data_IF_438625397290
#
_entry.id   IF_438625397290
#
_cell.length_a   1.000
_cell.length_b   1.000
_cell.length_c   1.000
_cell.angle_alpha   90.00
_cell.angle_beta   90.00
_cell.angle_gamma   90.00
#
_symmetry.space_group_name_H-M   'P 1'
#
loop_
_entity.id
_entity.type
_entity.pdbx_description
1 polymer ?
#
# COMPACT_ATOMS: atom_id res chain seq x y z
N UNK A 1 -5.56 11.08 7.74
CA UNK A 1 -4.07 10.87 8.68
C UNK A 1 -3.68 11.87 9.02
N UNK A 2 -3.35 11.64 10.45
CA UNK A 2 -2.84 12.64 11.66
C UNK A 2 -1.62 12.27 12.14
N UNK A 3 -0.60 13.72 12.23
CA UNK A 3 0.67 13.27 12.59
C UNK A 3 0.46 13.99 13.80
N UNK A 4 1.81 13.35 15.23
CA UNK A 4 1.69 13.67 16.50
C UNK A 4 3.14 13.82 16.53
N UNK A 5 4.19 14.96 16.10
CA UNK A 5 5.51 15.19 16.10
C UNK A 5 6.57 15.09 17.17
N UNK A 6 5.36 15.52 18.54
CA UNK A 6 6.67 14.90 19.65
C UNK A 6 6.57 13.79 20.36
N UNK A 7 5.57 12.68 19.24
CA UNK A 7 5.82 10.97 19.40
C UNK A 7 6.03 10.73 18.68
N UNK A 8 6.50 11.49 17.65
CA UNK A 8 7.00 10.54 15.82
C UNK A 8 5.65 10.09 15.48
N UNK A 9 4.42 9.91 16.29
CA UNK A 9 3.16 8.88 15.64
C UNK A 9 2.38 9.28 14.95
N UNK A 10 2.40 8.16 13.39
CA UNK A 10 1.55 8.92 12.49
C UNK A 10 -0.09 7.78 12.77
N UNK A 11 -1.10 8.38 12.88
CA UNK A 11 -2.20 8.17 12.87
C UNK A 11 -2.82 7.81 11.17
N UNK A 12 -2.39 6.55 10.98
CA UNK A 12 -2.48 6.07 9.68
C UNK A 12 -4.32 5.54 9.26
N UNK A 13 -4.71 5.35 10.27
CA UNK A 13 -5.98 4.82 9.98
C UNK A 13 -6.42 3.63 8.79
N UNK A 14 -7.15 3.57 7.78
CA UNK A 14 -7.27 2.57 6.94
C UNK A 14 -6.53 2.68 5.68
N UNK A 15 -5.93 3.87 5.61
CA UNK A 15 -5.07 4.48 4.29
C UNK A 15 -4.04 3.61 4.34
N UNK A 16 -3.84 2.54 5.70
CA UNK A 16 -2.46 1.83 6.00
C UNK A 16 -3.10 0.66 6.48
N UNK A 17 -2.59 -0.61 5.53
CA UNK A 17 -3.55 -1.59 6.52
C UNK A 17 -2.83 -3.01 6.19
N UNK A 18 -2.82 -3.71 6.76
CA UNK A 18 -1.80 -5.37 7.13
C UNK A 18 -2.62 -6.34 6.91
N UNK A 19 -2.62 -7.53 5.34
CA UNK A 19 -1.29 -7.21 4.88
C UNK A 19 -1.39 -6.77 3.98
N UNK A 20 -2.62 -6.16 3.02
CA UNK A 20 -3.21 -5.23 2.41
C UNK A 20 -4.34 -4.60 2.50
N UNK A 21 -4.48 -3.08 1.75
CA UNK A 21 -5.42 -2.08 2.01
C UNK A 21 -6.92 -2.46 1.40
N UNK A 22 -8.21 -2.15 1.32
CA UNK A 22 -9.28 -2.33 0.72
C UNK A 22 -9.39 -0.86 -0.54
N UNK A 23 -9.52 -1.41 -1.52
CA UNK A 23 -9.71 -0.47 -2.58
C UNK A 23 -11.18 -0.31 -2.99
N UNK A 24 -11.54 1.31 -3.39
CA UNK A 24 -12.65 1.20 -3.88
C UNK A 24 -12.87 1.56 -5.68
N UNK A 25 -13.91 1.22 -6.07
CA UNK A 25 -13.91 1.86 -7.46
C UNK A 25 -13.22 3.45 -8.01
N UNK A 26 -13.43 4.38 -6.95
CA UNK A 26 -13.11 5.59 -7.10
C UNK A 26 -12.01 6.10 -6.39
N UNK A 27 -11.56 5.17 -5.90
CA UNK A 27 -10.15 5.10 -4.75
C UNK A 27 -8.95 6.09 -5.83
N UNK A 28 -8.81 7.43 -5.48
CA UNK A 28 -7.69 8.17 -5.94
C UNK A 28 -6.28 7.28 -6.03
N UNK A 29 -6.05 6.76 -6.59
CA UNK A 29 -4.88 5.38 -6.09
C UNK A 29 -3.33 6.19 -6.36
N UNK A 30 -3.22 6.95 -7.16
CA UNK A 30 -2.37 8.07 -7.35
C UNK A 30 -2.09 8.94 -6.09
N UNK A 31 -2.78 9.33 -5.62
CA UNK A 31 -2.51 10.57 -4.65
C UNK A 31 -2.61 10.18 -3.64
N UNK A 32 -3.64 8.66 -3.60
CA UNK A 32 -3.59 7.57 -2.07
C UNK A 32 -1.65 7.20 -2.25
N UNK A 33 -0.97 7.15 -2.87
CA UNK A 33 0.74 6.64 -3.20
C UNK A 33 0.97 7.17 -2.49
N UNK A 34 1.24 8.85 -3.27
CA UNK A 34 1.94 9.97 -3.21
C UNK A 34 1.83 10.35 -1.98
N UNK A 35 0.75 10.16 -1.22
CA UNK A 35 0.64 10.58 0.01
C UNK A 35 1.31 9.37 1.33
N UNK A 36 1.18 8.74 0.85
CA UNK A 36 2.03 7.48 1.54
C UNK A 36 3.62 7.45 1.37
N UNK A 37 3.76 7.91 0.09
CA UNK A 37 5.13 8.14 -0.80
C UNK A 37 6.10 9.42 0.66
N UNK A 38 5.29 10.57 1.12
CA UNK A 38 5.49 12.00 1.59
C UNK A 38 5.65 10.84 3.25
N UNK A 39 4.75 10.83 3.39
CA UNK A 39 5.02 9.88 5.09
C UNK A 39 6.14 9.11 5.55
N UNK A 40 6.02 8.16 3.76
CA UNK A 40 7.81 7.53 4.31
C UNK A 40 9.11 7.98 4.17
N UNK A 41 8.73 9.16 3.60
CA UNK A 41 10.28 9.98 3.44
C UNK A 41 10.38 10.64 4.71
N UNK A 42 9.15 11.28 5.22
CA UNK A 42 9.35 11.89 6.52
C UNK A 42 10.00 10.98 7.97
N UNK A 43 11.55 11.55 8.22
CA UNK A 43 11.94 10.86 9.15
C UNK A 43 11.60 11.13 10.50
N UNK A 44 10.57 12.20 10.27
CA UNK A 44 9.61 12.31 12.00
C UNK A 44 9.27 11.23 12.91
N UNK A 45 8.54 10.52 11.29
CA UNK A 45 7.40 9.66 11.48
C UNK A 45 8.54 8.22 12.11
N UNK A 46 8.07 7.90 13.01
CA UNK A 46 9.03 6.85 13.99
C UNK A 46 8.08 5.37 14.22
N UNK A 47 6.83 5.89 14.01
CA UNK A 47 5.74 5.24 14.37
C UNK A 47 4.50 5.08 13.46
N UNK A 48 3.55 4.29 13.12
CA UNK A 48 2.49 3.99 12.43
C UNK A 48 1.23 3.25 13.08
N UNK A 49 0.48 3.75 13.59
CA UNK A 49 -0.82 3.17 13.83
C UNK A 49 -1.68 2.78 12.84
N UNK A 50 -2.33 1.70 11.74
CA UNK A 50 -3.28 1.57 11.47
C UNK A 50 -4.64 1.20 11.87
N UNK A 51 -5.65 1.30 11.70
CA UNK A 51 -7.02 0.78 12.01
C UNK A 51 -7.08 -0.74 12.38
N UNK A 52 -6.51 -1.56 11.67
CA UNK A 52 -6.40 -3.07 12.16
C UNK A 52 -4.96 -3.29 12.05
N UNK A 53 -4.45 -4.50 12.44
CA UNK A 53 -3.46 -5.23 12.33
C UNK A 53 -2.39 -4.87 13.78
N UNK A 54 -1.06 -5.04 13.60
CA UNK A 54 -0.17 -4.29 14.74
C UNK A 54 0.47 -2.70 13.93
N UNK A 55 1.03 -2.38 15.09
CA UNK A 55 1.64 -0.73 15.03
C UNK A 55 2.94 -1.49 14.73
N UNK A 56 3.47 -0.48 13.83
CA UNK A 56 4.78 -0.50 13.16
C UNK A 56 5.69 0.72 12.91
N UNK A 57 6.36 0.54 12.05
CA UNK A 57 7.01 2.01 11.69
C UNK A 57 6.90 2.60 9.98
N UNK A 58 7.95 3.20 9.58
CA UNK A 58 7.62 3.36 7.80
C UNK A 58 7.66 2.19 6.98
N UNK A 59 8.21 0.98 7.55
CA UNK A 59 7.84 0.03 6.65
C UNK A 59 6.58 -0.73 6.66
N UNK A 60 5.27 -0.56 7.33
CA UNK A 60 4.18 -0.28 6.86
C UNK A 60 3.57 0.50 6.00
N UNK A 61 4.03 1.64 5.94
CA UNK A 61 3.83 2.55 4.46
C UNK A 61 4.48 2.04 3.79
N UNK A 62 5.74 1.44 3.51
CA UNK A 62 6.64 1.07 2.10
C UNK A 62 5.95 -0.51 1.57
N UNK A 63 5.39 -0.99 2.84
CA UNK A 63 4.85 -2.42 2.26
C UNK A 63 3.45 -2.04 1.53
N UNK A 64 2.26 -1.13 1.69
CA UNK A 64 1.58 -0.48 1.55
C UNK A 64 1.18 0.19 -0.08
N UNK A 65 2.75 0.93 -0.16
CA UNK A 65 3.12 1.59 -1.50
C UNK A 65 3.22 0.62 -2.36
N UNK A 66 3.98 -0.56 -1.99
CA UNK A 66 4.77 -1.67 -3.10
C UNK A 66 3.32 -2.58 -3.46
N UNK A 67 2.19 -2.31 -2.69
CA UNK A 67 0.83 -3.24 -2.83
C UNK A 67 0.41 -2.71 -3.84
N UNK A 68 0.32 -0.84 -3.58
CA UNK A 68 -0.78 -0.03 -4.74
C UNK A 68 0.01 -0.18 -5.75
N UNK A 69 1.47 0.33 -6.12
CA UNK A 69 2.17 0.52 -6.94
C UNK A 69 1.98 -0.62 -7.97
N UNK A 70 2.33 -2.21 -7.59
CA UNK A 70 2.29 -3.39 -7.76
C UNK A 70 0.72 -3.44 -8.63
N UNK A 71 -0.17 -3.20 -7.85
CA UNK A 71 -2.06 -3.04 -8.30
C UNK A 71 -1.95 -2.43 -9.75
N UNK A 72 -1.44 -0.88 -9.83
CA UNK A 72 -1.03 0.27 -10.29
C UNK A 72 -0.90 -0.36 -11.40
N UNK A 73 0.83 -0.97 -11.61
CA UNK A 73 1.26 -1.52 -12.51
C UNK A 73 1.00 -2.69 -13.41
N UNK A 74 -0.19 -3.31 -13.07
CA UNK A 74 -0.24 -4.63 -12.90
C UNK A 74 0.37 -5.88 -13.24
N UNK A 75 1.29 -6.02 -12.07
CA UNK A 75 2.12 -6.71 -11.24
C UNK A 75 1.27 -7.62 -10.05
N UNK A 76 1.59 -8.77 -10.17
CA UNK A 76 1.05 -9.45 -8.81
C UNK A 76 2.06 -8.95 -7.58
N UNK A 77 1.10 -8.64 -6.79
CA UNK A 77 1.49 -8.37 -5.34
C UNK A 77 2.41 -9.14 -4.85
N UNK A 78 3.32 -9.49 -4.10
CA UNK A 78 3.91 -10.29 -2.90
C UNK A 78 3.07 -10.33 -1.73
N UNK A 79 2.55 -11.63 -1.46
CA UNK A 79 1.93 -11.21 -0.71
C UNK A 79 2.17 -12.59 0.96
N UNK A 80 1.65 -12.57 1.24
CA UNK A 80 1.87 -13.84 3.04
C UNK A 80 1.56 -15.10 2.48
N UNK A 81 2.60 -15.90 2.41
CA UNK A 81 1.97 -17.24 2.21
C UNK A 81 0.52 -17.91 2.70
N UNK A 82 0.28 -17.04 4.03
CA UNK A 82 -1.10 -17.54 4.76
C UNK A 82 -1.65 -16.48 4.09
N UNK A 83 -2.99 -16.15 3.60
CA UNK A 83 -4.41 -14.75 3.91
C UNK A 83 -5.31 -15.63 4.23
N UNK A 84 -5.79 -14.99 5.80
CA UNK A 84 -6.73 -15.69 5.88
C UNK A 84 -8.06 -15.07 4.92
N UNK A 85 -9.58 -15.45 4.86
CA UNK A 85 -10.28 -15.83 3.79
C UNK A 85 -10.73 -14.18 3.49
N UNK A 86 -10.78 -13.19 4.36
CA UNK A 86 -10.73 -11.85 4.43
C UNK A 86 -10.05 -11.01 3.31
N UNK A 87 -8.56 -11.01 3.54
CA UNK A 87 -7.48 -10.34 2.61
C UNK A 87 -7.68 -11.29 1.84
N UNK A 88 -7.72 -12.65 1.40
CA UNK A 88 -7.79 -13.36 -0.11
C UNK A 88 -8.69 -12.79 -1.06
N UNK A 89 -10.13 -12.68 -0.60
CA UNK A 89 -11.24 -11.96 -1.30
C UNK A 89 -10.89 -10.54 -1.50
N UNK A 90 -10.32 -9.95 -0.44
CA UNK A 90 -10.00 -8.70 -0.71
C UNK A 90 -9.03 -8.07 -1.83
N UNK A 91 -8.08 -9.35 -1.97
CA UNK A 91 -7.07 -9.18 -3.15
C UNK A 91 -7.89 -9.11 -4.38
N UNK A 92 -8.41 -10.15 -4.43
CA UNK A 92 -9.04 -10.47 -5.85
C UNK A 92 -10.47 -9.48 -6.06
N UNK A 93 -10.84 -8.56 -5.47
CA UNK A 93 -11.31 -7.72 -5.33
C UNK A 93 -10.73 -6.36 -5.78
N UNK A 94 -9.30 -6.10 -4.90
CA UNK A 94 -8.39 -5.29 -5.93
C UNK A 94 -7.98 -5.35 -7.03
N UNK A 95 -7.47 -5.89 -7.47
CA UNK A 95 -7.11 -7.06 -8.49
C UNK A 95 -7.97 -6.40 -9.73
N UNK A 96 -9.20 -6.53 -9.61
CA UNK A 96 -10.16 -5.63 -10.43
C UNK A 96 -10.29 -4.47 -10.55
N UNK A 97 -9.28 -3.60 -9.93
CA UNK A 97 -9.13 -1.98 -10.29
C UNK A 97 -7.53 -2.19 -10.61
N UNK A 98 -6.70 -3.31 -11.13
CA UNK A 98 -5.40 -2.99 -11.49
C UNK A 98 -5.33 -2.27 -12.72
N UNK A 99 -4.47 -1.60 -13.08
CA UNK A 99 -3.92 -1.08 -14.40
C UNK A 99 -3.47 -1.92 -15.68
N UNK A 100 -3.18 -1.66 -16.67
CA UNK A 100 -2.79 -2.68 -17.47
C UNK A 100 -1.81 -2.95 -17.41
N UNK A 101 -1.01 -4.54 -17.42
CA UNK A 101 -0.32 -4.96 -17.48
C UNK A 101 1.05 -4.74 -17.88
N UNK A 102 2.12 -4.38 -16.88
CA UNK A 102 3.36 -3.61 -17.43
C UNK A 102 3.98 -4.44 -18.58
N UNK A 103 4.16 -3.67 -19.92
CA UNK A 103 4.89 -4.51 -20.91
C UNK A 103 6.16 -4.55 -20.76
N UNK A 104 6.11 -6.19 -20.04
CA UNK A 104 8.18 -6.29 -19.89
C UNK A 104 8.85 -5.44 -21.02
N UNK A 105 9.47 -5.22 -21.18
CA UNK A 105 10.18 -4.16 -22.61
C UNK A 105 10.87 -5.21 -23.41
N UNK A 106 10.08 -5.01 -24.35
CA UNK A 106 10.98 -6.03 -25.67
C UNK A 106 12.38 -5.06 -25.51
N UNK A 107 13.36 -6.58 -25.23
CA UNK A 107 14.62 -5.73 -26.17
C UNK A 107 14.73 -6.04 -27.41
N UNK A 108 14.29 -5.26 -28.05
CA UNK A 108 14.53 -4.97 -29.54
C UNK A 108 16.66 -4.70 -28.98
N UNK A 109 17.19 -5.86 -28.93
CA UNK A 109 18.60 -5.50 -29.61
C UNK A 109 19.02 -5.75 -30.90
N UNK A 110 19.70 -4.47 -31.21
CA UNK A 110 19.97 -4.72 -32.83
C UNK A 110 21.23 -5.36 -33.10
#
# INVERSE_FOLDING_TARGET
MGFIPEWGVLLAGDTVETPLPVINADSPLEEWIAGLQRWEQDDRVQHVIPSHGMLGGRELLRQNIDYLQNLRDGIPPKLPEKLDGFYRETHEKNWRYRGPAASRGRSIGN
#
